data_IF_790581211633
#
_entry.id   IF_790581211633
#
_cell.length_a   1.000
_cell.length_b   1.000
_cell.length_c   1.000
_cell.angle_alpha   90.00
_cell.angle_beta   90.00
_cell.angle_gamma   90.00
#
_symmetry.space_group_name_H-M   'P 1'
#
loop_
_entity.id
_entity.type
_entity.pdbx_description
1 polymer ?
#
# COMPACT_ATOMS: atom_id res chain seq x y z
N UNK A 1 -4.86 4.35 -23.93
CA UNK A 1 -5.40 3.82 -22.66
C UNK A 1 -4.00 2.92 -22.33
N UNK A 2 -3.66 3.29 -21.37
CA UNK A 2 -2.47 2.02 -20.56
C UNK A 2 -2.66 1.56 -19.49
N UNK A 3 -1.96 0.06 -18.80
CA UNK A 3 -2.67 -0.34 -17.55
C UNK A 3 -1.37 -0.64 -16.68
N UNK A 4 -1.47 -1.03 -15.25
CA UNK A 4 -0.20 -1.40 -14.11
C UNK A 4 -0.59 -2.49 -13.93
N UNK A 5 -0.41 -3.56 -13.82
CA UNK A 5 -0.39 -4.92 -13.19
C UNK A 5 0.51 -5.56 -12.13
N UNK A 6 0.12 -5.95 -10.86
CA UNK A 6 0.35 -6.49 -9.69
C UNK A 6 -0.44 -7.93 -9.54
N UNK A 7 0.53 -8.73 -8.99
CA UNK A 7 0.58 -9.94 -8.71
C UNK A 7 0.42 -10.33 -7.42
N UNK A 8 0.07 -11.34 -6.60
CA UNK A 8 -0.14 -12.04 -5.13
C UNK A 8 -0.47 -13.59 -5.50
N UNK A 9 0.41 -14.64 -5.03
CA UNK A 9 0.39 -15.94 -5.22
C UNK A 9 0.31 -16.37 -3.99
N UNK A 10 -0.72 -17.49 -3.51
CA UNK A 10 -0.10 -18.32 -2.29
C UNK A 10 -0.28 -19.79 -2.63
N UNK A 11 0.58 -21.04 -2.17
CA UNK A 11 0.34 -22.33 -2.36
C UNK A 11 0.64 -23.12 -1.29
N UNK A 12 0.67 -22.79 0.30
CA UNK A 12 1.48 -22.72 1.20
C UNK A 12 0.33 -23.99 2.04
N UNK A 13 -1.23 -23.97 1.69
CA UNK A 13 -1.78 -24.51 2.36
C UNK A 13 -3.17 -24.05 3.16
N UNK A 14 -2.17 -23.03 3.80
CA UNK A 14 -3.08 -22.14 5.55
C UNK A 14 -3.36 -21.25 5.35
N UNK A 15 -3.55 -20.34 6.14
CA UNK A 15 -3.97 -18.99 6.01
C UNK A 15 -2.96 -18.12 5.49
N UNK A 16 -3.17 -17.04 4.62
CA UNK A 16 -2.04 -15.99 4.62
C UNK A 16 -3.14 -14.84 4.23
N UNK A 17 -1.83 -13.74 4.07
CA UNK A 17 -2.69 -12.35 4.07
C UNK A 17 -1.94 -12.06 2.81
N UNK A 18 -3.14 -11.08 1.96
CA UNK A 18 -2.71 -10.62 0.48
C UNK A 18 -2.42 -9.13 0.79
N UNK A 19 -1.13 -9.25 0.24
CA UNK A 19 -0.21 -7.91 0.42
C UNK A 19 0.44 -7.71 -0.60
N UNK A 20 1.49 -6.02 -1.09
CA UNK A 20 1.91 -6.04 -2.17
C UNK A 20 1.10 -5.93 -3.40
N UNK A 21 -0.04 -5.35 -3.43
CA UNK A 21 -0.69 -5.05 -4.50
C UNK A 21 -1.37 -3.74 -4.01
N UNK A 22 -0.54 -2.30 -4.05
CA UNK A 22 -0.46 -1.66 -3.81
C UNK A 22 0.03 -0.25 -5.39
N UNK A 23 -1.17 0.54 -5.67
CA UNK A 23 -0.76 1.17 -6.79
C UNK A 23 -0.48 2.50 -6.45
N UNK A 24 0.47 3.72 -6.93
CA UNK A 24 0.78 5.24 -6.52
C UNK A 24 -0.14 5.97 -6.91
N UNK A 25 0.12 6.75 -6.29
CA UNK A 25 -1.32 8.25 -6.33
C UNK A 25 -0.55 8.98 -7.87
N UNK A 26 0.23 8.35 -8.58
CA UNK A 26 1.07 8.60 -10.06
C UNK A 26 1.02 8.63 -11.07
N UNK A 27 -0.68 8.12 -11.65
CA UNK A 27 -1.70 8.12 -12.55
C UNK A 27 -2.77 8.24 -12.10
N UNK A 28 -3.36 9.15 -13.31
CA UNK A 28 -5.16 9.61 -13.45
C UNK A 28 -5.70 7.90 -13.60
N UNK A 29 -5.87 7.55 -12.53
CA UNK A 29 -6.13 5.90 -12.66
C UNK A 29 -8.02 6.23 -12.86
N UNK A 30 -8.21 5.16 -13.55
CA UNK A 30 -9.89 4.88 -14.48
C UNK A 30 -10.70 4.00 -13.39
N UNK A 31 -10.44 2.75 -14.15
CA UNK A 31 -10.99 1.13 -13.35
C UNK A 31 -9.86 0.45 -13.00
N UNK A 32 -10.29 -0.56 -12.06
CA UNK A 32 -9.66 -1.52 -11.82
C UNK A 32 -10.51 -2.84 -12.42
N UNK A 33 -9.39 -3.93 -12.59
CA UNK A 33 -9.84 -5.29 -12.41
C UNK A 33 -8.92 -6.39 -11.40
N UNK A 34 -9.62 -7.03 -10.66
CA UNK A 34 -9.17 -7.90 -9.63
C UNK A 34 -9.44 -9.67 -10.18
N UNK A 35 -8.75 -10.28 -10.69
CA UNK A 35 -8.83 -11.59 -11.06
C UNK A 35 -8.25 -12.42 -9.91
N UNK A 36 -9.34 -13.21 -9.12
CA UNK A 36 -8.83 -14.47 -8.11
C UNK A 36 -9.02 -15.37 -8.62
N UNK A 37 -8.25 -16.42 -8.49
CA UNK A 37 -8.48 -17.67 -9.22
C UNK A 37 -7.59 -18.44 -8.00
N UNK A 38 -9.22 -19.67 -7.87
CA UNK A 38 -8.70 -20.72 -6.55
C UNK A 38 -7.55 -21.49 -7.21
N UNK A 39 -6.89 -22.22 -6.54
CA UNK A 39 -5.77 -23.49 -6.66
C UNK A 39 -5.70 -24.65 -6.00
N UNK A 40 -6.42 -24.41 -4.76
CA UNK A 40 -6.84 -25.79 -3.96
C UNK A 40 -8.09 -26.05 -4.11
N UNK A 41 -8.46 -27.46 -3.49
CA UNK A 41 -9.67 -27.95 -3.45
C UNK A 41 -11.05 -26.49 -2.86
N UNK A 42 -10.87 -25.91 -1.87
CA UNK A 42 -11.86 -25.08 -1.68
C UNK A 42 -11.08 -24.13 -0.58
N UNK A 43 -11.44 -23.17 -0.83
CA UNK A 43 -10.85 -21.45 -0.27
C UNK A 43 -11.94 -20.40 -0.12
N UNK A 44 -11.69 -19.41 0.75
CA UNK A 44 -12.56 -18.11 1.20
C UNK A 44 -11.22 -17.13 1.02
N UNK A 45 -11.39 -16.46 -0.53
CA UNK A 45 -10.67 -15.27 0.03
C UNK A 45 -11.45 -13.74 0.09
N UNK A 46 -11.05 -13.08 1.33
CA UNK A 46 -11.88 -11.90 1.93
C UNK A 46 -10.73 -11.08 0.98
N UNK A 47 -11.17 -9.52 -0.03
CA UNK A 47 -10.70 -8.71 -0.44
C UNK A 47 -11.31 -7.22 0.26
N UNK A 48 -10.02 -6.39 0.68
CA UNK A 48 -10.23 -4.96 1.06
C UNK A 48 -9.92 -4.08 -0.31
N UNK A 49 -10.73 -3.34 -0.65
CA UNK A 49 -9.71 -2.11 -1.18
C UNK A 49 -10.18 -0.94 -1.26
N UNK A 50 -9.19 -0.50 -0.51
CA UNK A 50 -9.05 1.11 -0.21
C UNK A 50 -8.28 1.80 -1.59
N UNK A 51 -9.15 2.98 -1.19
CA UNK A 51 -8.76 4.22 -2.25
C UNK A 51 -8.67 5.26 -1.09
N UNK A 52 -7.24 6.28 -1.81
CA UNK A 52 -6.82 7.45 -0.42
C UNK A 52 -7.01 6.78 0.64
N UNK A 53 -6.91 5.82 1.42
CA UNK A 53 -7.59 4.73 3.09
C UNK A 53 -8.48 5.04 3.15
N UNK A 54 -9.31 5.39 1.97
CA UNK A 54 -11.30 4.94 2.17
C UNK A 54 -11.58 3.48 1.99
N UNK A 55 -12.02 2.68 2.84
CA UNK A 55 -12.41 1.32 2.29
C UNK A 55 -13.89 1.49 1.60
N UNK A 56 -13.53 0.91 -0.27
CA UNK A 56 -14.41 1.21 -1.23
C UNK A 56 -15.29 -0.04 -1.42
N UNK A 57 -14.70 -0.75 -1.30
CA UNK A 57 -14.91 -1.76 -1.48
C UNK A 57 -14.44 -3.63 -0.84
N UNK A 58 -15.59 -4.10 -0.43
CA UNK A 58 -14.63 -5.20 0.89
C UNK A 58 -15.96 -6.55 -0.04
N UNK A 59 -15.19 -7.77 -0.54
CA UNK A 59 -15.74 -8.70 -1.12
C UNK A 59 -15.23 -10.30 -0.46
N UNK A 60 -16.19 -11.14 0.13
CA UNK A 60 -15.51 -12.38 -0.11
C UNK A 60 -15.85 -13.08 -1.09
N UNK A 61 -14.94 -13.81 -2.12
CA UNK A 61 -14.74 -15.04 -2.73
C UNK A 61 -15.15 -16.40 -2.02
N UNK A 62 -15.73 -16.97 -2.62
CA UNK A 62 -15.75 -18.95 -2.57
C UNK A 62 -15.27 -19.20 -3.70
N UNK A 63 -13.67 -20.18 -3.43
CA UNK A 63 -13.81 -21.06 -4.66
C UNK A 63 -13.30 -22.35 -4.73
N UNK A 64 -13.68 -23.39 -5.63
CA UNK A 64 -12.95 -24.47 -5.45
C UNK A 64 -11.60 -24.08 -6.89
N UNK A 65 -10.88 -25.36 -7.36
CA UNK A 65 -9.75 -25.48 -7.74
C UNK A 65 -9.89 -24.69 -9.17
N UNK A 66 -9.47 -23.74 -9.38
CA UNK A 66 -9.14 -23.15 -11.32
C UNK A 66 -10.54 -22.19 -11.36
N UNK A 67 -11.10 -22.02 -10.25
CA UNK A 67 -12.30 -21.61 -10.32
C UNK A 67 -11.91 -20.00 -10.16
N UNK A 68 -12.82 -18.62 -10.76
CA UNK A 68 -12.33 -17.58 -11.35
C UNK A 68 -13.65 -16.76 -10.72
N UNK A 69 -12.75 -15.76 -9.89
CA UNK A 69 -13.81 -14.16 -9.43
C UNK A 69 -13.42 -13.37 -10.17
N UNK A 70 -14.06 -12.57 -11.11
CA UNK A 70 -13.96 -11.15 -11.07
C UNK A 70 -14.14 -10.20 -10.98
N UNK A 71 -13.38 -9.27 -10.16
CA UNK A 71 -13.91 -7.93 -9.34
C UNK A 71 -13.64 -6.73 -10.03
N UNK A 72 -14.42 -5.96 -10.38
CA UNK A 72 -14.46 -4.36 -11.15
C UNK A 72 -15.18 -3.38 -10.09
N UNK A 73 -13.76 -2.25 -10.00
CA UNK A 73 -14.10 -0.99 -9.64
C UNK A 73 -13.59 0.16 -9.90
N UNK A 74 -14.25 1.04 -9.48
CA UNK A 74 -13.57 2.58 -10.19
C UNK A 74 -12.60 3.42 -9.44
N UNK A 75 -11.92 4.01 -9.50
CA UNK A 75 -10.84 4.86 -8.74
C UNK A 75 -11.33 6.56 -9.27
N UNK A 76 -10.98 6.99 -10.57
CA UNK A 76 -11.38 8.16 -10.75
C UNK A 76 -10.63 9.47 -10.91
N UNK A 77 -8.90 9.05 -10.75
CA UNK A 77 -8.22 10.17 -10.07
C UNK A 77 -6.91 9.71 -10.13
N UNK A 78 -6.00 10.73 -9.71
CA UNK A 78 -4.62 10.25 -9.39
C UNK A 78 -4.89 9.58 -7.98
N UNK A 79 -5.15 8.94 -7.30
CA UNK A 79 -5.52 8.18 -6.08
C UNK A 79 -4.61 7.02 -5.88
N UNK A 80 -4.20 6.69 -4.55
CA UNK A 80 -3.29 5.84 -4.00
C UNK A 80 -4.64 4.66 -4.09
N UNK A 81 -4.06 3.24 -4.44
CA UNK A 81 -5.22 1.68 -4.17
C UNK A 81 -4.05 1.02 -3.79
N UNK A 82 -5.17 0.54 -2.66
CA UNK A 82 -4.44 -0.84 -1.54
C UNK A 82 -5.23 -1.72 -1.35
N UNK A 83 -4.70 -2.90 -1.77
CA UNK A 83 -5.94 -4.00 -2.30
C UNK A 83 -5.09 -5.17 -1.67
N UNK A 84 -5.91 -5.42 0.13
CA UNK A 84 -5.44 -6.19 1.02
C UNK A 84 -6.17 -7.37 0.86
N UNK A 85 -6.30 -8.16 2.08
CA UNK A 85 -7.03 -9.58 2.69
C UNK A 85 -6.64 -10.17 3.22
N UNK A 86 -7.61 -11.58 3.12
CA UNK A 86 -6.80 -12.81 3.97
C UNK A 86 -6.97 -13.79 2.94
N UNK A 87 -6.81 -14.93 3.00
CA UNK A 87 -6.90 -16.30 2.35
C UNK A 87 -7.05 -17.20 3.59
N UNK A 88 -8.30 -17.51 2.89
CA UNK A 88 -8.49 -18.70 4.84
C UNK A 88 -8.97 -20.49 3.68
N UNK A 89 -8.83 -21.50 4.48
CA UNK A 89 -9.49 -22.07 4.37
C UNK A 89 -10.90 -22.37 5.39
N UNK A 90 -11.58 -23.05 4.52
CA UNK A 90 -12.92 -23.41 4.57
C UNK A 90 -12.94 -24.85 5.38
N UNK A 91 -12.19 -25.46 6.45
CA UNK A 91 -12.04 -26.73 6.38
C UNK A 91 -11.12 -27.85 6.14
N UNK A 92 -11.34 -27.84 5.24
CA UNK A 92 -10.01 -28.51 4.11
C UNK A 92 -8.52 -28.18 4.26
N UNK A 93 -7.75 -29.53 4.21
CA UNK A 93 -6.23 -29.10 3.99
C UNK A 93 -5.87 -28.63 2.89
N UNK A 94 -5.27 -27.23 2.95
CA UNK A 94 -4.86 -26.68 1.94
C UNK A 94 -5.65 -25.29 1.11
N UNK A 95 -5.48 -24.28 1.48
CA UNK A 95 -5.64 -22.73 0.98
C UNK A 95 -5.05 -22.58 -0.05
N UNK A 96 -5.13 -21.83 -1.60
CA UNK A 96 -3.86 -21.21 -2.68
C UNK A 96 -4.99 -20.66 -3.42
N UNK A 97 -4.87 -19.35 -3.73
CA UNK A 97 -5.17 -18.51 -4.76
C UNK A 97 -3.84 -17.99 -5.75
N UNK A 98 -4.57 -17.25 -6.27
CA UNK A 98 -3.90 -16.12 -7.43
C UNK A 98 -4.86 -15.44 -7.91
N UNK A 99 -3.73 -14.36 -7.34
CA UNK A 99 -4.74 -12.95 -7.67
C UNK A 99 -3.79 -11.45 -8.37
N UNK A 100 -4.63 -11.34 -9.41
CA UNK A 100 -4.28 -10.29 -10.41
C UNK A 100 -4.96 -8.81 -10.31
N UNK A 101 -4.12 -8.04 -9.83
CA UNK A 101 -4.86 -6.47 -9.80
C UNK A 101 -4.35 -6.01 -10.99
N UNK A 102 -4.78 -5.75 -11.83
CA UNK A 102 -4.92 -4.38 -12.96
C UNK A 102 -5.64 -3.52 -12.97
N UNK A 103 -5.22 -2.39 -13.12
CA UNK A 103 -5.73 -0.83 -13.21
C UNK A 103 -5.34 -0.03 -14.49
N UNK A 104 -6.34 0.59 -15.23
CA UNK A 104 -5.78 1.29 -16.04
C UNK A 104 -6.30 2.40 -16.08
N UNK A 105 -5.46 3.45 -16.62
CA UNK A 105 -5.21 5.03 -16.53
C UNK A 105 -4.66 5.67 -17.98
N UNK A 106 -5.09 7.20 -17.84
CA UNK A 106 -4.75 7.57 -18.92
C UNK A 106 -3.97 9.35 -18.46
N UNK A 107 -3.78 9.72 -19.60
CA UNK A 107 -2.55 11.29 -19.57
C UNK A 107 -1.14 10.21 -18.98
N UNK A 108 -0.65 11.36 -18.94
CA UNK A 108 0.62 11.30 -18.31
C UNK A 108 0.89 10.97 -16.59
N UNK A 109 2.18 10.18 -16.20
CA UNK A 109 2.35 10.16 -14.68
C UNK A 109 3.00 11.06 -14.30
N UNK A 110 2.81 11.50 -13.06
CA UNK A 110 3.74 12.12 -11.88
C UNK A 110 5.19 11.97 -12.30
N UNK A 111 5.97 12.53 -12.40
CA UNK A 111 7.40 12.09 -11.99
C UNK A 111 7.30 11.63 -9.99
N UNK A 112 8.51 11.26 -9.93
CA UNK A 112 8.13 10.68 -9.20
C UNK A 112 9.85 11.13 -7.99
N UNK A 113 10.36 11.35 -6.44
CA UNK A 113 11.23 11.30 -6.09
C UNK A 113 10.65 10.43 -4.94
N UNK A 114 11.45 9.27 -4.08
CA UNK A 114 11.77 8.84 -3.03
C UNK A 114 13.12 8.18 -2.31
N UNK A 115 12.88 8.27 -0.92
CA UNK A 115 13.62 8.27 0.02
C UNK A 115 13.10 7.16 0.59
N UNK A 116 13.80 6.07 1.52
CA UNK A 116 13.20 5.11 2.16
C UNK A 116 14.36 5.02 3.46
N UNK A 117 13.55 4.59 4.28
CA UNK A 117 14.23 4.39 5.84
C UNK A 117 13.85 3.10 6.42
N UNK A 118 14.43 1.71 6.99
CA UNK A 118 14.13 1.10 7.53
C UNK A 118 14.86 0.50 8.43
N UNK A 119 14.13 -0.11 9.56
CA UNK A 119 14.85 -0.61 10.79
C UNK A 119 14.32 -2.05 11.22
N UNK A 120 15.12 -2.52 11.89
CA UNK A 120 14.69 -4.22 12.41
C UNK A 120 15.05 -3.74 14.28
N UNK A 121 14.21 -3.32 14.69
CA UNK A 121 14.29 -3.18 16.61
C UNK A 121 13.98 -4.17 17.34
N UNK A 122 14.57 -4.50 18.48
CA UNK A 122 14.12 -5.24 19.41
C UNK A 122 13.06 -4.18 20.30
N UNK A 123 12.84 -2.89 20.03
CA UNK A 123 12.11 -2.23 20.87
C UNK A 123 11.89 -1.29 19.47
N UNK A 124 11.75 0.59 20.30
CA UNK A 124 11.16 1.52 19.39
C UNK A 124 12.53 1.85 18.47
N UNK A 125 12.50 2.59 17.20
CA UNK A 125 13.64 3.09 16.58
C UNK A 125 12.93 3.91 15.90
N UNK A 126 13.11 5.68 16.02
CA UNK A 126 12.80 7.06 15.80
C UNK A 126 13.36 6.45 14.10
N UNK A 127 12.46 7.04 13.38
CA UNK A 127 12.95 7.55 11.86
C UNK A 127 13.03 8.66 11.66
N UNK A 128 14.84 8.65 11.33
CA UNK A 128 15.59 9.38 11.00
C UNK A 128 16.01 9.88 9.35
N UNK A 129 16.06 10.93 9.00
CA UNK A 129 16.80 11.54 7.87
C UNK A 129 15.71 11.21 6.63
N UNK A 130 14.21 10.86 6.62
CA UNK A 130 13.66 10.33 5.92
C UNK A 130 12.53 12.05 5.13
N UNK A 131 13.67 12.85 4.60
CA UNK A 131 13.45 14.18 4.02
C UNK A 131 13.54 13.98 2.33
N UNK A 132 12.56 14.77 1.62
CA UNK A 132 12.55 15.02 0.41
C UNK A 132 13.20 16.88 0.50
N UNK A 133 13.85 16.92 -0.25
CA UNK A 133 14.12 18.36 -0.31
C UNK A 133 13.07 19.71 -1.35
N UNK A 134 13.07 20.73 -0.82
CA UNK A 134 11.74 21.75 -1.49
C UNK A 134 12.52 21.95 -2.83
N UNK A 135 13.23 20.61 -3.85
CA UNK A 135 13.77 21.32 -5.09
C UNK A 135 12.94 21.32 -6.22
N UNK A 136 11.33 20.48 -5.85
CA UNK A 136 10.08 20.43 -6.75
C UNK A 136 8.87 21.37 -5.94
N UNK A 137 8.44 21.83 -6.93
CA UNK A 137 6.73 22.06 -6.89
C UNK A 137 5.80 20.56 -6.29
N UNK A 138 5.91 20.19 -5.01
CA UNK A 138 5.68 18.78 -4.90
C UNK A 138 3.60 18.88 -5.08
N UNK A 139 2.79 17.95 -6.25
CA UNK A 139 1.19 18.12 -6.61
C UNK A 139 1.15 17.33 -4.79
N UNK A 140 1.92 15.62 -4.98
CA UNK A 140 1.23 15.37 -3.54
C UNK A 140 2.28 14.29 -2.94
N UNK A 141 1.97 13.73 -2.12
CA UNK A 141 3.21 12.86 -1.33
C UNK A 141 2.63 11.15 -0.86
N UNK A 142 3.21 9.94 -1.28
CA UNK A 142 3.10 9.06 -0.37
C UNK A 142 3.69 8.77 0.87
N UNK A 143 3.53 8.40 1.86
CA UNK A 143 4.10 7.60 3.05
C UNK A 143 3.77 5.85 2.73
N UNK A 144 4.44 5.08 2.26
CA UNK A 144 4.19 3.86 2.20
C UNK A 144 4.90 3.05 3.37
N UNK A 145 3.87 2.51 4.36
CA UNK A 145 4.67 1.68 5.23
C UNK A 145 4.50 0.29 5.11
N UNK A 146 6.01 -0.62 5.37
CA UNK A 146 6.16 -1.87 5.19
C UNK A 146 6.32 -2.53 5.97
N UNK A 147 5.48 -3.89 6.49
CA UNK A 147 5.83 -4.62 7.67
C UNK A 147 7.44 -5.68 7.39
N UNK A 148 8.01 -6.10 8.50
CA UNK A 148 8.38 -7.34 7.94
C UNK A 148 8.01 -8.87 8.51
N UNK A 149 8.45 -9.61 7.84
CA UNK A 149 8.02 -11.13 7.76
C UNK A 149 7.77 -11.84 9.10
N UNK A 150 7.07 -12.06 10.15
CA UNK A 150 6.95 -12.61 10.87
C UNK A 150 7.13 -11.81 12.36
N UNK A 151 6.56 -10.41 11.72
CA UNK A 151 6.62 -9.21 13.10
C UNK A 151 5.07 -8.60 13.07
N UNK A 152 5.04 -7.64 14.53
CA UNK A 152 4.04 -7.01 14.80
C UNK A 152 4.46 -5.53 14.86
N UNK A 153 4.44 -5.06 14.14
CA UNK A 153 5.41 -3.93 14.03
C UNK A 153 4.19 -2.37 14.39
N UNK A 154 4.26 -1.41 15.38
CA UNK A 154 3.40 -0.28 15.32
C UNK A 154 4.04 0.65 14.59
N UNK A 155 3.59 1.67 13.76
CA UNK A 155 3.92 2.59 13.16
C UNK A 155 3.18 3.80 13.64
N UNK A 156 4.13 4.74 14.26
CA UNK A 156 3.91 5.90 14.76
C UNK A 156 4.21 7.01 12.92
N UNK A 157 3.69 7.62 12.50
CA UNK A 157 3.73 8.41 11.48
C UNK A 157 3.39 9.91 11.65
N UNK A 158 3.80 11.18 10.98
CA UNK A 158 3.50 12.22 10.39
C UNK A 158 4.12 12.71 8.96
N UNK A 159 3.66 13.47 8.29
CA UNK A 159 3.94 14.28 7.68
C UNK A 159 4.52 15.95 8.02
N UNK A 160 5.49 16.25 8.14
CA UNK A 160 5.50 17.54 8.15
C UNK A 160 5.92 18.46 6.72
N UNK A 161 5.17 19.42 5.91
CA UNK A 161 5.48 19.96 5.04
C UNK A 161 6.11 21.28 5.35
N UNK A 162 7.16 21.71 4.79
CA UNK A 162 7.23 23.35 5.00
C UNK A 162 7.39 24.07 6.21
N UNK A 163 7.30 23.17 7.29
CA UNK A 163 7.62 23.42 8.83
C UNK A 163 6.07 23.25 9.19
N UNK A 164 4.93 23.08 8.71
CA UNK A 164 3.92 22.41 8.98
C UNK A 164 3.37 20.98 9.00
N UNK A 165 2.38 20.82 10.42
CA UNK A 165 2.35 19.20 9.89
C UNK A 165 1.02 19.04 9.04
N UNK A 166 0.85 18.29 8.29
CA UNK A 166 0.24 17.82 7.74
C UNK A 166 -1.22 17.48 8.17
N UNK A 167 -2.43 17.31 7.75
CA UNK A 167 -3.49 16.57 8.48
C UNK A 167 -3.64 14.87 7.50
N UNK A 168 -3.75 13.64 8.64
CA UNK A 168 -4.21 13.80 9.56
C UNK A 168 -2.63 13.74 10.28
N UNK A 169 -2.92 14.53 11.56
CA UNK A 169 -1.55 15.10 12.35
C UNK A 169 -0.20 14.34 13.06
N UNK A 170 -1.63 12.54 13.34
CA UNK A 170 -0.82 11.86 13.70
C UNK A 170 -1.48 10.38 13.26
N UNK A 171 -0.33 9.28 12.48
CA UNK A 171 -1.41 8.02 12.10
C UNK A 171 -0.75 6.78 13.04
N UNK A 172 -1.53 6.49 13.66
CA UNK A 172 -0.98 5.16 14.18
C UNK A 172 -1.61 4.12 13.09
N UNK A 173 -0.75 3.25 12.27
CA UNK A 173 -1.26 1.94 12.19
C UNK A 173 -0.24 0.68 12.12
N UNK A 174 -0.90 0.05 12.23
CA UNK A 174 -0.40 -1.42 13.04
C UNK A 174 -0.13 -2.71 11.36
N UNK A 175 1.25 -3.17 11.57
CA UNK A 175 1.76 -3.72 10.39
C UNK A 175 1.60 -5.31 10.90
N UNK A 176 1.47 -6.20 10.06
CA UNK A 176 1.39 -7.33 10.76
C UNK A 176 2.13 -8.49 9.89
N UNK A 177 3.32 -8.80 9.81
CA UNK A 177 3.83 -9.60 8.68
C UNK A 177 4.36 -8.47 8.01
N UNK A 178 4.22 -9.27 6.36
CA UNK A 178 5.19 -7.95 5.62
C UNK A 178 3.61 -7.33 5.28
N UNK A 179 2.33 -6.70 5.54
CA UNK A 179 1.50 -5.42 5.12
C UNK A 179 1.95 -4.26 4.74
N UNK A 180 1.30 -3.88 3.86
CA UNK A 180 1.58 -2.40 3.05
C UNK A 180 0.48 -1.63 3.55
N UNK A 181 0.67 -0.53 4.03
CA UNK A 181 -0.06 0.59 4.25
C UNK A 181 0.46 1.67 3.43
N UNK A 182 -0.19 2.71 2.54
CA UNK A 182 -0.15 4.27 2.11
C UNK A 182 -0.69 5.04 2.08
N UNK A 183 -0.20 6.31 3.03
CA UNK A 183 -0.73 7.59 3.29
C UNK A 183 -0.24 8.52 2.16
N UNK A 184 -1.52 8.95 1.89
CA UNK A 184 -1.55 10.23 0.99
C UNK A 184 -1.90 11.49 1.24
N UNK A 185 -1.28 12.58 0.64
CA UNK A 185 -1.67 14.14 1.08
C UNK A 185 -1.61 14.73 -0.22
N UNK A 186 -2.29 15.59 -0.18
CA UNK A 186 -1.94 16.69 -0.83
C UNK A 186 -0.62 17.42 -0.23
N UNK A 187 -0.39 18.26 -1.39
CA UNK A 187 1.29 18.80 -0.96
C UNK A 187 0.95 20.66 -1.96
N UNK A 188 0.41 20.40 -3.27
CA UNK A 188 0.38 21.49 -3.85
C UNK A 188 0.93 22.84 -3.52
N UNK A 189 2.60 22.64 -3.24
CA UNK A 189 3.67 23.60 -2.99
C UNK A 189 5.32 23.10 -2.94
N UNK A 190 6.09 24.18 -3.22
CA UNK A 190 7.40 23.93 -3.31
C UNK A 190 7.95 24.24 -1.86
N UNK A 191 7.76 22.99 -1.36
CA UNK A 191 8.37 23.00 0.11
C UNK A 191 9.40 21.31 0.88
N UNK A 192 9.78 21.39 1.46
CA UNK A 192 10.63 19.92 1.84
C UNK A 192 9.27 19.33 2.98
N UNK A 193 9.73 18.22 2.19
CA UNK A 193 8.60 17.25 2.80
C UNK A 193 9.65 16.39 3.65
N UNK A 194 9.07 16.18 5.13
CA UNK A 194 9.23 15.68 6.12
C UNK A 194 8.65 14.15 6.86
N UNK A 195 8.57 12.67 6.62
CA UNK A 195 8.28 12.17 8.05
C UNK A 195 8.89 12.47 9.22
N UNK A 196 8.32 12.62 10.04
CA UNK A 196 8.74 12.00 11.25
C UNK A 196 7.90 10.98 12.06
N UNK A 197 8.47 10.50 13.35
CA UNK A 197 7.86 9.13 14.05
C UNK A 197 8.84 8.17 14.51
N UNK A 198 7.97 7.34 14.78
CA UNK A 198 9.01 6.02 14.77
C UNK A 198 8.31 4.51 14.63
N UNK A 199 8.90 3.55 14.76
CA UNK A 199 8.34 2.38 14.98
C UNK A 199 8.42 2.01 16.45
N UNK A 200 7.43 0.45 17.09
CA UNK A 200 7.65 0.00 17.93
C UNK A 200 6.96 -1.18 17.73
N UNK A 201 7.43 -2.54 18.73
CA UNK A 201 6.87 -3.76 18.44
C UNK A 201 5.69 -3.76 19.30
N UNK A 202 5.03 -4.90 19.26
CA UNK A 202 3.80 -5.16 19.98
C UNK A 202 4.32 -6.79 19.85
N UNK A 203 5.24 -7.19 20.10
CA UNK A 203 5.44 -8.36 20.52
C UNK A 203 7.28 -8.63 21.18
N UNK A 204 7.46 -9.43 21.94
CA UNK A 204 8.70 -10.27 22.33
C UNK A 204 9.46 -10.19 20.55
N UNK A 205 8.95 -10.77 19.66
CA UNK A 205 10.25 -11.17 18.42
C UNK A 205 10.57 -9.65 17.61
N UNK A 206 10.11 -8.69 18.49
CA UNK A 206 10.71 -7.80 17.74
C UNK A 206 9.70 -6.55 17.04
N UNK A 207 10.06 -5.24 16.58
CA UNK A 207 9.51 -4.69 15.07
C UNK A 207 10.35 -4.37 13.88
N UNK A 208 10.22 -4.04 12.93
CA UNK A 208 10.69 -4.54 11.76
C UNK A 208 9.67 -3.77 10.75
N UNK A 209 9.89 -2.52 10.02
CA UNK A 209 9.34 -1.96 8.63
C UNK A 209 10.66 -1.16 7.74
N UNK A 210 10.10 -1.03 6.74
CA UNK A 210 10.50 -0.26 5.79
C UNK A 210 9.42 1.13 5.40
N UNK A 211 9.85 2.22 5.68
CA UNK A 211 9.38 3.39 5.09
C UNK A 211 9.21 4.23 4.07
N UNK A 212 8.07 4.24 2.98
CA UNK A 212 9.00 4.96 2.01
C UNK A 212 8.17 6.22 1.86
N UNK A 213 9.09 7.47 1.86
CA UNK A 213 8.46 8.59 1.45
C UNK A 213 8.31 9.26 -0.15
N UNK A 214 7.57 8.80 -0.80
CA UNK A 214 7.94 9.81 -2.05
C UNK A 214 6.75 11.01 -2.62
N UNK A 215 7.52 11.59 -2.99
CA UNK A 215 6.77 13.15 -3.85
C UNK A 215 6.75 13.00 -4.86
N UNK A 216 5.73 13.34 -5.57
CA UNK A 216 5.02 13.32 -7.01
C UNK A 216 4.75 14.95 -7.50
N UNK A 217 5.36 15.24 -8.36
CA UNK A 217 5.38 16.38 -9.42
C UNK A 217 5.48 16.41 -10.82
N UNK A 218 4.61 17.51 -11.64
CA UNK A 218 4.79 17.45 -13.20
C UNK A 218 6.15 18.22 -13.18
N UNK A 219 5.90 17.98 -14.63
CA UNK A 219 7.38 18.16 -15.42
C UNK A 219 7.10 20.22 -15.75
N UNK A 220 7.83 20.71 -15.33
CA UNK A 220 7.91 21.95 -15.94
C UNK A 220 8.29 21.98 -17.46
N UNK A 221 7.29 22.06 -17.86
CA UNK A 221 7.22 22.50 -19.74
C UNK A 221 8.53 24.15 -19.23
N UNK A 222 9.58 23.77 -19.40
CA UNK A 222 10.41 25.20 -19.70
C UNK A 222 9.81 25.59 -21.44
N UNK A 223 8.72 26.72 -21.39
CA UNK A 223 8.75 27.71 -23.06
C UNK A 223 10.15 28.23 -23.33
#
# INVERSE_FOLDING_TARGET
>A
MKSEVHYWKDETGGKSRIEGLVFAADKNWKNGKITVTGKLNYQKVDLEIYIENELVLEKTCKLDKNETEIIEFQVNGRKSVNITGTLKNSGVLGAGANIIAEIWYEGEAYQSKSVRWSDDTAGLSVIENLCLEGTKEWTKCDIRLQGKKDRATQCYVTLIAGGALKKPLYERKVLNGTEEIVLTYEINNKVPLVVAGYISNMDIIGAGAEIILTGYYEEEYNE
#
